data_IF_780832151013
#
_entry.id   IF_780832151013
#
_cell.length_a   1.000
_cell.length_b   1.000
_cell.length_c   1.000
_cell.angle_alpha   90.00
_cell.angle_beta   90.00
_cell.angle_gamma   90.00
#
_symmetry.space_group_name_H-M   'P 1'
#
loop_
_entity.id
_entity.type
_entity.pdbx_description
1 polymer ?
#
# COMPACT_ATOMS: atom_id res chain seq x y z
N UNK A 1 -55.59 -15.66 -52.07
CA UNK A 1 -54.30 -16.07 -51.16
C UNK A 1 -53.42 -14.71 -50.84
N UNK A 2 -53.66 -14.53 -49.61
CA UNK A 2 -52.50 -13.52 -49.00
C UNK A 2 -51.41 -14.02 -47.96
N UNK A 3 -50.15 -13.89 -48.56
CA UNK A 3 -48.92 -14.34 -47.66
C UNK A 3 -48.62 -13.20 -46.57
N UNK A 4 -49.03 -13.43 -45.37
CA UNK A 4 -48.68 -12.48 -44.01
C UNK A 4 -47.39 -13.54 -44.05
N UNK A 5 -46.49 -11.47 -44.15
CA UNK A 5 -44.81 -12.21 -43.51
C UNK A 5 -44.85 -11.23 -42.18
N UNK A 6 -44.44 -12.07 -41.37
CA UNK A 6 -44.38 -11.71 -39.98
C UNK A 6 -42.40 -11.85 -39.56
N UNK A 7 -42.44 -10.40 -39.36
CA UNK A 7 -40.89 -9.83 -39.08
C UNK A 7 -40.88 -9.41 -38.05
N UNK A 8 -39.77 -10.82 -37.39
CA UNK A 8 -39.70 -10.81 -35.93
C UNK A 8 -38.51 -9.59 -35.71
N UNK A 9 -39.02 -8.71 -35.04
CA UNK A 9 -38.05 -7.34 -34.97
C UNK A 9 -37.40 -8.10 -33.41
N UNK A 10 -36.06 -8.27 -33.20
CA UNK A 10 -35.01 -9.01 -31.84
C UNK A 10 -34.67 -7.96 -31.48
N UNK A 11 -35.11 -6.98 -30.90
CA UNK A 11 -34.77 -5.75 -30.24
C UNK A 11 -33.92 -6.10 -29.41
N UNK A 12 -32.36 -5.60 -29.51
CA UNK A 12 -31.01 -5.78 -28.60
C UNK A 12 -31.64 -4.90 -27.72
N UNK A 13 -31.61 -4.98 -26.69
CA UNK A 13 -31.22 -4.14 -25.33
C UNK A 13 -29.83 -3.90 -25.06
N UNK A 14 -29.55 -3.10 -25.74
CA UNK A 14 -27.94 -2.62 -24.88
C UNK A 14 -28.32 -1.81 -23.82
N UNK A 15 -28.28 -1.96 -22.65
CA UNK A 15 -28.33 -1.82 -21.50
C UNK A 15 -27.15 -0.67 -21.32
N UNK A 16 -26.90 0.39 -21.73
CA UNK A 16 -25.98 1.23 -21.77
C UNK A 16 -26.19 1.68 -20.51
N UNK A 17 -25.52 1.35 -19.48
CA UNK A 17 -24.84 2.20 -18.28
C UNK A 17 -24.65 3.54 -18.28
N UNK A 18 -25.99 4.43 -18.15
CA UNK A 18 -25.30 5.82 -18.51
C UNK A 18 -24.61 6.17 -17.21
N UNK A 19 -23.09 6.21 -16.99
CA UNK A 19 -22.20 7.16 -16.59
C UNK A 19 -22.95 8.64 -16.40
N UNK A 20 -23.52 8.51 -15.20
CA UNK A 20 -23.81 10.31 -14.86
C UNK A 20 -22.31 11.23 -15.10
N UNK A 21 -22.78 12.24 -16.23
CA UNK A 21 -21.92 13.10 -16.66
C UNK A 21 -21.31 14.07 -15.34
N UNK A 22 -21.83 14.31 -14.68
CA UNK A 22 -21.49 14.91 -13.19
C UNK A 22 -20.76 14.70 -12.06
N UNK A 23 -20.72 13.62 -11.88
CA UNK A 23 -19.95 13.02 -10.19
C UNK A 23 -18.20 13.06 -10.89
N UNK A 24 -17.21 13.87 -9.87
CA UNK A 24 -16.03 13.39 -9.54
C UNK A 24 -16.12 12.03 -9.24
N UNK A 25 -15.27 11.53 -9.74
CA UNK A 25 -14.45 9.94 -8.68
C UNK A 25 -14.08 10.40 -7.47
N UNK A 26 -14.67 9.20 -6.57
CA UNK A 26 -13.86 9.10 -5.28
C UNK A 26 -12.87 8.47 -5.25
N UNK A 27 -11.82 9.18 -4.50
CA UNK A 27 -10.58 8.42 -4.31
C UNK A 27 -10.17 7.15 -4.39
N UNK A 28 -11.40 6.47 -4.07
CA UNK A 28 -11.30 5.15 -3.89
C UNK A 28 -11.65 4.64 -5.28
N UNK A 29 -12.45 5.28 -5.85
CA UNK A 29 -12.53 5.03 -7.32
C UNK A 29 -10.87 4.90 -8.14
N UNK A 30 -10.48 6.47 -7.66
CA UNK A 30 -9.23 6.62 -8.24
C UNK A 30 -8.29 5.52 -8.28
N UNK A 31 -8.33 5.02 -6.96
CA UNK A 31 -6.85 3.91 -6.59
C UNK A 31 -7.41 2.78 -7.12
N UNK A 32 -8.57 2.44 -7.02
CA UNK A 32 -8.84 0.92 -7.79
C UNK A 32 -8.35 1.11 -9.77
N UNK A 33 -9.09 2.08 -10.10
CA UNK A 33 -8.61 2.43 -11.86
C UNK A 33 -6.82 1.80 -11.85
N UNK A 34 -5.91 2.80 -10.63
CA UNK A 34 -4.66 2.70 -10.58
C UNK A 34 -4.47 1.14 -9.92
N UNK A 35 -4.86 -0.17 -9.64
CA UNK A 35 -4.71 -1.41 -9.26
C UNK A 35 -4.48 -1.54 -7.61
N UNK A 36 -5.64 -0.28 -6.91
CA UNK A 36 -5.34 -1.15 -5.67
C UNK A 36 -6.68 -1.28 -5.07
N UNK A 37 -6.64 -2.51 -3.99
CA UNK A 37 -7.57 -3.02 -3.92
C UNK A 37 -7.63 -3.39 -2.26
N UNK A 38 -7.87 -4.41 -1.81
CA UNK A 38 -8.08 -4.41 0.04
C UNK A 38 -6.72 -5.72 0.17
N UNK A 39 -6.52 -4.97 1.44
CA UNK A 39 -5.15 -5.06 1.96
C UNK A 39 -5.02 -7.07 1.96
N UNK A 40 -6.17 -7.56 2.32
CA UNK A 40 -5.78 -9.31 2.60
C UNK A 40 -5.51 -9.66 0.99
N UNK A 41 -6.27 -9.17 -0.40
CA UNK A 41 -5.84 -9.53 -1.27
C UNK A 41 -4.54 -8.91 -1.95
N UNK A 42 -3.89 -8.42 -1.78
CA UNK A 42 -2.45 -7.58 -2.26
C UNK A 42 -1.84 -8.55 -1.31
N UNK A 43 -1.76 -8.80 0.23
CA UNK A 43 -0.87 -9.60 1.11
C UNK A 43 -1.13 -11.03 0.21
N UNK A 44 -2.50 -11.41 -0.04
CA UNK A 44 -2.40 -12.68 -0.57
C UNK A 44 -1.44 -12.93 -2.16
N UNK A 45 -1.91 -12.28 -2.86
CA UNK A 45 -1.09 -12.28 -4.41
C UNK A 45 0.81 -12.22 -4.14
N UNK A 46 1.30 -11.06 -3.28
CA UNK A 46 2.53 -10.99 -2.47
C UNK A 46 2.88 -12.28 -2.07
N UNK A 47 2.44 -12.80 -0.90
CA UNK A 47 2.82 -14.29 -0.47
C UNK A 47 2.74 -15.16 -1.61
N UNK A 48 2.13 -15.43 -2.31
CA UNK A 48 1.87 -16.37 -2.91
C UNK A 48 2.95 -16.50 -4.32
N UNK A 49 2.89 -14.97 -4.97
CA UNK A 49 4.16 -14.77 -5.61
C UNK A 49 5.89 -15.17 -5.38
N UNK A 50 5.66 -14.90 -4.12
CA UNK A 50 7.25 -15.25 -3.38
C UNK A 50 7.18 -16.45 -2.68
N UNK A 51 6.20 -16.78 -2.53
CA UNK A 51 6.00 -18.20 -1.30
C UNK A 51 6.83 -17.66 -0.13
N UNK A 52 6.62 -16.48 0.12
CA UNK A 52 6.69 -16.16 1.13
C UNK A 52 5.88 -15.47 1.73
N UNK A 53 5.48 -15.97 3.27
CA UNK A 53 4.78 -14.93 4.52
C UNK A 53 5.45 -13.68 4.56
N UNK A 54 4.32 -12.96 4.97
CA UNK A 54 4.28 -11.46 5.67
C UNK A 54 3.75 -10.80 6.97
N UNK A 55 4.62 -10.03 7.45
CA UNK A 55 4.00 -9.61 8.40
C UNK A 55 3.64 -8.36 8.66
N UNK A 56 2.42 -7.73 8.59
CA UNK A 56 2.28 -5.96 8.86
C UNK A 56 2.13 -5.76 10.24
N UNK A 57 3.15 -4.19 10.60
CA UNK A 57 3.08 -3.74 12.08
C UNK A 57 1.17 -3.60 11.91
N UNK A 58 1.21 -4.10 13.48
CA UNK A 58 -0.14 -4.36 14.04
C UNK A 58 -0.01 -2.73 14.51
N UNK A 59 0.73 -1.95 14.42
CA UNK A 59 -0.01 -0.40 14.88
C UNK A 59 0.08 0.50 13.64
N UNK A 60 -0.71 1.68 13.87
CA UNK A 60 -1.03 2.63 12.57
C UNK A 60 -0.43 3.86 13.27
N UNK A 61 0.05 5.05 12.54
CA UNK A 61 0.17 6.32 13.01
C UNK A 61 -0.96 6.82 13.47
N UNK A 62 -1.19 7.76 14.54
CA UNK A 62 -2.08 7.66 15.54
C UNK A 62 -2.93 9.82 14.89
N UNK A 63 -3.32 9.27 13.67
CA UNK A 63 -4.17 9.97 12.85
C UNK A 63 -5.05 9.51 12.61
N UNK A 64 -6.18 10.15 12.04
CA UNK A 64 -7.35 9.56 11.08
C UNK A 64 -7.15 9.37 9.64
N UNK A 65 -7.91 8.00 9.68
CA UNK A 65 -7.47 7.46 7.89
C UNK A 65 -9.05 7.37 7.78
N UNK A 66 -9.54 7.56 6.53
CA UNK A 66 -10.74 7.17 5.92
C UNK A 66 -10.89 5.97 5.19
N UNK A 67 -9.85 5.48 4.71
CA UNK A 67 -9.48 4.44 3.77
C UNK A 67 -8.08 3.73 3.75
N UNK A 68 -7.89 2.38 3.53
CA UNK A 68 -6.91 1.50 3.79
C UNK A 68 -7.42 0.58 2.45
N UNK A 69 -5.97 0.90 1.50
CA UNK A 69 -6.15 -0.02 0.31
C UNK A 69 -4.18 -0.80 0.34
N UNK A 70 -4.55 -2.06 -0.41
CA UNK A 70 -3.30 -2.69 -0.65
C UNK A 70 -3.36 -3.07 -1.98
N UNK A 71 -1.82 -2.85 -2.43
CA UNK A 71 -1.78 -3.28 -4.22
C UNK A 71 -0.25 -3.84 -3.84
N UNK A 72 -0.48 -5.43 -4.59
CA UNK A 72 0.62 -5.81 -5.26
C UNK A 72 1.56 -5.31 -6.86
N UNK A 73 2.43 -4.98 -6.53
CA UNK A 73 3.32 -3.99 -7.88
C UNK A 73 4.27 -5.42 -8.33
N UNK A 74 3.20 -6.20 -9.38
CA UNK A 74 4.06 -7.26 -10.44
C UNK A 74 4.67 -6.44 -11.60
N UNK A 75 5.79 -6.04 -11.23
CA UNK A 75 6.61 -5.39 -12.60
C UNK A 75 7.60 -5.71 -13.07
N UNK A 76 7.71 -5.84 -14.20
CA UNK A 76 8.94 -6.67 -15.08
C UNK A 76 10.17 -6.56 -14.85
N UNK A 77 10.40 -7.94 -14.14
CA UNK A 77 11.23 -8.14 -13.20
C UNK A 77 11.59 -8.35 -11.92
N UNK A 78 11.71 -8.79 -10.84
CA UNK A 78 11.31 -9.10 -9.83
C UNK A 78 12.00 -7.93 -9.00
N UNK A 79 13.21 -7.61 -9.43
CA UNK A 79 13.92 -6.27 -8.25
C UNK A 79 12.96 -5.13 -8.12
N UNK A 80 11.74 -4.78 -8.98
CA UNK A 80 11.04 -4.00 -8.56
C UNK A 80 9.87 -4.14 -8.08
N UNK A 81 9.14 -5.49 -7.96
CA UNK A 81 8.09 -6.18 -7.07
C UNK A 81 8.10 -5.83 -5.62
N UNK A 82 6.76 -5.14 -5.43
CA UNK A 82 6.42 -4.34 -3.74
C UNK A 82 5.37 -4.99 -3.86
N UNK A 83 4.37 -4.89 -2.60
CA UNK A 83 3.70 -4.54 -1.67
C UNK A 83 3.46 -3.34 -1.20
N UNK A 84 2.50 -2.81 -1.55
CA UNK A 84 2.41 -0.92 -1.38
C UNK A 84 0.97 -1.39 -0.20
N UNK A 85 0.98 -0.53 1.26
CA UNK A 85 0.06 -0.81 1.43
C UNK A 85 -0.50 0.78 2.03
N UNK A 86 -1.54 1.19 1.50
CA UNK A 86 -1.32 3.03 1.89
C UNK A 86 -2.97 3.40 2.64
N UNK A 87 -2.79 4.17 3.70
CA UNK A 87 -3.59 4.91 4.94
C UNK A 87 -3.55 6.20 3.89
N UNK A 88 -4.96 6.72 3.92
CA UNK A 88 -5.27 7.77 3.74
C UNK A 88 -6.55 8.47 4.03
N UNK A 89 -6.86 10.17 4.02
CA UNK A 89 -8.09 10.73 4.62
C UNK A 89 -8.05 11.49 3.51
N UNK A 90 -9.32 11.29 3.12
CA UNK A 90 -9.95 12.24 2.14
C UNK A 90 -10.32 13.65 2.16
N UNK A 91 -10.81 14.01 3.90
CA UNK A 91 -10.95 15.27 4.14
C UNK A 91 -9.50 15.94 4.66
N UNK A 92 -8.39 14.98 4.69
CA UNK A 92 -7.44 15.37 5.17
C UNK A 92 -6.25 14.88 4.44
N UNK A 93 -6.12 15.57 3.32
CA UNK A 93 -4.70 14.77 2.63
C UNK A 93 -3.72 14.54 2.64
N UNK A 94 -3.13 15.59 3.62
CA UNK A 94 -1.75 15.57 4.48
C UNK A 94 -1.77 14.41 5.18
N UNK A 95 -2.68 13.94 5.81
CA UNK A 95 -2.90 12.29 6.36
C UNK A 95 -2.78 10.93 5.73
N UNK A 96 -1.24 10.85 5.46
CA UNK A 96 -0.97 10.13 4.15
C UNK A 96 0.06 9.07 4.71
N UNK A 97 0.01 7.75 5.27
CA UNK A 97 0.90 6.67 5.71
C UNK A 97 0.83 5.80 4.72
N UNK A 98 2.18 5.20 4.55
CA UNK A 98 2.42 4.10 3.18
C UNK A 98 3.37 3.25 3.74
N UNK A 99 3.11 1.97 3.55
CA UNK A 99 3.94 0.51 3.67
C UNK A 99 4.52 0.15 2.95
N UNK A 100 5.76 -0.10 2.36
CA UNK A 100 6.70 -0.84 1.44
C UNK A 100 6.96 -1.60 1.74
N UNK A 101 6.77 -2.89 1.58
CA UNK A 101 7.69 -4.15 1.62
C UNK A 101 7.97 -4.59 0.10
N UNK A 102 9.39 -5.20 -0.04
CA UNK A 102 10.05 -5.94 -0.79
C UNK A 102 11.23 -6.74 -0.27
N UNK A 103 11.33 -7.62 -1.23
CA UNK A 103 12.75 -8.54 -0.66
C UNK A 103 14.14 -7.97 -0.39
N UNK A 104 15.10 -8.24 0.15
CA UNK A 104 15.97 -7.60 0.83
C UNK A 104 16.97 -7.56 -0.43
N UNK A 105 17.01 -8.68 -1.08
CA UNK A 105 17.72 -8.52 -2.06
C UNK A 105 17.79 -7.90 -3.34
N UNK A 106 16.58 -7.01 -3.25
CA UNK A 106 15.83 -5.82 -4.37
C UNK A 106 15.55 -5.11 -3.34
N UNK A 107 16.34 -4.54 -2.34
CA UNK A 107 16.08 -3.38 -1.15
C UNK A 107 15.99 -2.21 -2.46
N UNK A 108 15.52 -1.37 -1.65
CA UNK A 108 15.70 0.62 -2.02
C UNK A 108 16.95 1.04 -1.58
N UNK A 109 17.42 1.64 -2.83
CA UNK A 109 18.57 2.10 -1.88
C UNK A 109 18.11 4.03 -1.43
N UNK A 110 19.12 3.97 -0.89
CA UNK A 110 19.13 5.64 -0.10
C UNK A 110 20.58 5.59 0.12
N UNK A 111 20.48 7.21 -0.27
CA UNK A 111 21.62 8.16 0.15
C UNK A 111 22.36 7.98 0.98
N UNK A 112 23.39 8.14 0.88
CA UNK A 112 24.17 9.17 2.86
C UNK A 112 23.76 10.15 3.34
N UNK A 113 23.37 11.03 2.38
CA UNK A 113 23.17 12.36 2.16
C UNK A 113 21.39 12.29 3.38
N UNK A 114 20.81 11.49 2.34
CA UNK A 114 19.08 11.31 3.25
C UNK A 114 18.95 10.75 4.55
N UNK A 115 20.37 10.22 4.62
CA UNK A 115 20.01 9.23 6.54
C UNK A 115 19.91 10.29 7.59
N UNK A 116 18.90 10.65 8.27
CA UNK A 116 19.51 11.73 9.62
C UNK A 116 19.65 11.25 10.74
N UNK A 117 19.17 9.30 10.70
CA UNK A 117 19.53 8.80 11.88
C UNK A 117 19.51 7.03 11.71
N UNK A 118 20.19 6.50 12.61
CA UNK A 118 20.42 5.11 12.44
C UNK A 118 19.56 4.74 13.62
N UNK A 119 18.98 3.94 14.20
CA UNK A 119 18.16 3.91 15.02
C UNK A 119 17.68 1.83 15.23
N UNK A 120 18.43 1.99 16.80
CA UNK A 120 17.92 -0.16 16.94
C UNK A 120 16.52 -0.07 17.57
N UNK A 121 16.01 -1.27 16.26
CA UNK A 121 14.61 -1.62 17.40
C UNK A 121 14.73 -2.59 18.29
N UNK A 122 13.40 -2.81 18.55
CA UNK A 122 13.56 -3.90 20.00
C UNK A 122 14.17 -5.49 19.65
N UNK A 123 13.77 -5.78 18.36
CA UNK A 123 14.21 -6.65 18.06
C UNK A 123 16.00 -7.02 18.20
N UNK A 124 16.75 -5.87 17.98
CA UNK A 124 18.60 -5.44 17.75
C UNK A 124 18.48 -5.13 16.60
N UNK A 125 17.72 -5.56 15.78
CA UNK A 125 18.12 -4.61 13.94
C UNK A 125 18.26 -3.30 14.10
N UNK A 126 18.65 -2.94 13.07
CA UNK A 126 18.87 -1.50 12.56
C UNK A 126 18.32 -0.51 11.81
N UNK A 127 17.77 0.05 11.95
CA UNK A 127 16.50 0.99 11.47
C UNK A 127 16.99 2.20 10.92
N UNK A 128 17.23 2.89 9.66
CA UNK A 128 17.62 3.90 9.11
C UNK A 128 16.14 5.10 8.95
N UNK A 129 16.53 6.22 9.76
CA UNK A 129 15.77 7.32 9.53
C UNK A 129 15.90 8.11 8.76
N UNK A 130 14.78 8.38 7.56
CA UNK A 130 15.66 9.02 6.28
C UNK A 130 14.42 10.63 6.46
N UNK A 131 14.74 11.90 5.68
CA UNK A 131 14.15 12.59 5.22
C UNK A 131 13.92 12.58 3.43
N UNK A 132 13.21 11.99 3.08
CA UNK A 132 12.63 11.86 1.41
C UNK A 132 11.48 12.97 1.01
N UNK A 133 11.37 13.73 -0.13
CA UNK A 133 10.26 14.33 -0.75
C UNK A 133 8.91 14.74 0.06
N UNK A 134 9.42 15.45 1.13
CA UNK A 134 8.19 15.73 2.19
C UNK A 134 8.21 14.91 2.88
N UNK A 135 8.55 14.17 2.94
CA UNK A 135 7.95 12.34 4.20
C UNK A 135 9.41 11.66 5.07
N UNK A 136 8.61 12.01 6.15
CA UNK A 136 9.41 10.77 7.39
C UNK A 136 9.69 9.78 6.75
N UNK A 137 10.39 9.10 6.79
CA UNK A 137 10.78 7.47 6.54
C UNK A 137 11.84 6.94 7.16
N UNK A 138 11.24 5.91 7.75
CA UNK A 138 11.72 4.67 8.57
C UNK A 138 12.15 3.12 7.50
N UNK A 139 13.21 3.16 7.01
CA UNK A 139 13.47 1.71 6.71
C UNK A 139 14.21 0.98 7.50
N UNK A 140 13.90 -0.55 7.14
CA UNK A 140 14.48 -1.47 8.31
C UNK A 140 14.48 -2.96 7.38
N UNK A 141 15.03 -4.05 7.45
CA UNK A 141 15.09 -5.14 7.14
C UNK A 141 14.35 -6.26 8.47
N UNK A 142 13.84 -7.21 7.96
CA UNK A 142 13.45 -8.14 8.79
C UNK A 142 13.06 -9.41 8.09
N UNK A 143 13.95 -10.32 8.27
CA UNK A 143 13.93 -11.56 8.18
C UNK A 143 14.35 -11.12 6.62
N UNK A 144 13.20 -11.75 5.57
CA UNK A 144 13.77 -11.92 3.81
C UNK A 144 13.03 -10.39 3.11
N UNK A 145 12.57 -9.67 4.26
CA UNK A 145 11.63 -8.79 4.22
C UNK A 145 12.46 -7.00 3.96
N UNK A 146 12.53 -5.81 3.49
CA UNK A 146 12.92 -4.60 4.09
C UNK A 146 11.50 -4.31 3.79
N UNK A 147 10.86 -3.31 4.85
CA UNK A 147 10.01 -3.09 5.03
C UNK A 147 10.40 -1.13 5.34
N UNK A 148 9.61 -0.20 4.44
CA UNK A 148 9.43 1.09 4.06
C UNK A 148 8.50 1.39 5.17
N UNK A 149 8.71 2.26 6.06
CA UNK A 149 7.29 3.00 6.70
C UNK A 149 7.78 4.37 6.08
N UNK A 150 6.85 5.18 5.76
CA UNK A 150 6.49 6.50 4.94
C UNK A 150 5.48 7.29 5.38
N UNK A 151 5.41 8.89 6.07
CA UNK A 151 4.51 9.34 6.79
C UNK A 151 4.98 10.94 5.76
N UNK A 152 3.64 11.50 5.89
CA UNK A 152 3.66 13.24 4.94
C UNK A 152 3.97 13.93 5.97
N UNK A 153 4.76 14.71 6.12
CA UNK A 153 5.61 15.26 7.76
C UNK A 153 4.56 16.51 7.62
N UNK A 154 2.96 16.87 6.80
CA UNK A 154 2.22 18.33 7.38
C UNK A 154 1.38 16.85 7.79
N UNK A 155 1.34 15.54 8.00
CA UNK A 155 0.43 14.57 8.73
C UNK A 155 -0.05 15.31 10.25
N UNK A 156 1.10 15.64 10.48
CA UNK A 156 1.06 15.98 12.24
C UNK A 156 2.68 16.71 12.70
N UNK A 157 2.56 17.32 13.87
CA UNK A 157 3.98 17.60 14.41
C UNK A 157 4.02 17.10 15.61
N UNK A 158 3.45 15.83 15.68
CA UNK A 158 3.12 14.59 16.42
C UNK A 158 4.05 13.28 15.38
N UNK A 159 4.45 13.61 14.34
CA UNK A 159 4.92 12.43 13.79
C UNK A 159 6.85 12.38 13.58
N UNK A 160 7.25 12.55 14.99
CA UNK A 160 8.27 11.89 15.83
C UNK A 160 8.62 10.88 15.45
N UNK A 161 10.20 10.76 14.71
CA UNK A 161 10.65 9.09 14.06
C UNK A 161 10.40 7.91 15.44
N UNK A 162 10.04 8.56 16.73
CA UNK A 162 9.61 7.26 17.55
C UNK A 162 8.44 7.01 17.36
N UNK A 163 7.08 7.40 16.98
CA UNK A 163 5.86 6.62 16.28
C UNK A 163 6.10 6.03 15.34
N UNK A 164 7.20 5.96 14.21
CA UNK A 164 7.52 4.93 12.89
C UNK A 164 8.40 3.21 13.69
N UNK A 165 9.37 4.01 14.77
CA UNK A 165 9.81 2.67 15.39
C UNK A 165 8.65 2.24 16.24
N UNK A 166 7.87 2.32 16.95
CA UNK A 166 6.54 2.24 17.63
C UNK A 166 5.88 0.99 16.96
N UNK A 167 5.80 1.94 15.64
CA UNK A 167 5.12 0.93 14.45
C UNK A 167 5.76 -0.24 14.07
N UNK A 168 7.28 0.29 13.55
CA UNK A 168 8.25 -0.96 13.36
C UNK A 168 8.32 -2.08 14.21
N UNK A 169 8.19 -1.60 16.07
CA UNK A 169 8.15 -2.77 16.50
C UNK A 169 6.91 -3.68 17.09
N UNK A 170 5.83 -3.17 16.38
CA UNK A 170 4.71 -4.01 16.28
C UNK A 170 4.47 -5.01 15.64
N UNK A 171 5.68 -5.41 14.20
CA UNK A 171 5.14 -6.56 13.66
C UNK A 171 5.77 -7.81 14.76
N UNK A 172 5.23 -8.81 14.78
CA UNK A 172 5.41 -10.15 15.33
C UNK A 172 5.77 -11.00 14.36
N UNK A 173 6.75 -11.58 14.93
CA UNK A 173 7.85 -12.66 14.59
C UNK A 173 6.58 -13.46 14.77
N UNK A 174 6.57 -14.56 13.44
CA UNK A 174 6.19 -15.74 13.75
C UNK A 174 7.04 -16.21 14.28
N UNK A 175 6.94 -16.67 15.66
CA UNK A 175 7.42 -18.18 16.40
C UNK A 175 7.22 -19.14 15.91
N UNK A 176 8.38 -19.50 15.12
CA UNK A 176 8.80 -20.86 14.71
C UNK A 176 8.36 -22.07 15.84
N UNK A 177 7.24 -22.43 15.94
CA UNK A 177 6.98 -23.06 16.93
C UNK A 177 7.86 -24.60 15.97
N UNK A 178 8.74 -24.92 17.30
CA UNK A 178 9.99 -26.39 17.23
C UNK A 178 8.87 -27.21 17.74
#
# INVERSE_FOLDING_TARGET
>A
MSLAVCIILSGDYHYALSKSPDRHPTNEEVYREIGYETIDKALQEFAAHFNQGIELPLRTPPISFTHTLGRFNDLDGEDKDSLEIKYINEKLPDNHYKITVRPVEHRFPFKEEEVIKVIKLQDGEEAVYLDRDGFNVLSFERGYWQYTLSINKRASDLMLPGVLVQIANSIEFATEES
#
